data_IF_302385672665
#
_entry.id   IF_302385672665
#
_cell.length_a   1.000
_cell.length_b   1.000
_cell.length_c   1.000
_cell.angle_alpha   90.00
_cell.angle_beta   90.00
_cell.angle_gamma   90.00
#
_symmetry.space_group_name_H-M   'P 1'
#
loop_
_entity.id
_entity.type
_entity.pdbx_description
1 polymer ?
#
# COMPACT_ATOMS: atom_id res chain seq x y z
N UNK A 1 -59.83 19.81 7.36
CA UNK A 1 -59.40 18.57 6.47
C UNK A 1 -58.13 18.53 6.79
N UNK A 2 -57.56 17.78 6.77
CA UNK A 2 -55.89 17.83 6.97
C UNK A 2 -55.40 17.19 5.60
N UNK A 3 -54.58 18.37 4.75
CA UNK A 3 -53.76 17.86 3.53
C UNK A 3 -52.11 18.31 3.81
N UNK A 4 -51.89 17.47 4.58
CA UNK A 4 -50.45 17.44 4.45
C UNK A 4 -50.10 16.05 3.19
N UNK A 5 -48.89 15.99 2.65
CA UNK A 5 -48.40 14.79 2.26
C UNK A 5 -48.72 14.56 0.52
N UNK A 6 -47.75 15.41 -0.14
CA UNK A 6 -47.34 15.18 -1.55
C UNK A 6 -46.09 15.52 -2.34
N UNK A 7 -45.01 16.17 -1.19
CA UNK A 7 -43.93 15.90 -1.16
C UNK A 7 -42.91 15.50 -0.43
N UNK A 8 -43.03 14.07 -0.46
CA UNK A 8 -42.19 12.90 0.30
C UNK A 8 -41.41 12.54 -0.43
N UNK A 9 -39.93 12.98 0.15
CA UNK A 9 -38.90 12.36 -1.18
C UNK A 9 -38.50 11.30 -1.14
N UNK A 10 -39.09 10.71 -0.09
CA UNK A 10 -38.58 8.77 0.17
C UNK A 10 -39.38 8.09 -1.08
N UNK A 11 -40.60 8.37 -0.94
CA UNK A 11 -41.67 7.74 -2.13
C UNK A 11 -40.79 8.22 -3.74
N UNK A 12 -40.46 9.20 -4.15
CA UNK A 12 -39.07 9.33 -5.33
C UNK A 12 -38.04 8.72 -5.28
N UNK A 13 -37.53 7.96 -3.92
CA UNK A 13 -36.04 7.34 -4.23
C UNK A 13 -36.75 6.12 -4.22
N UNK A 14 -37.63 5.86 -3.53
CA UNK A 14 -38.53 4.38 -3.49
C UNK A 14 -38.67 3.99 -5.13
N UNK A 15 -39.61 4.53 -6.00
CA UNK A 15 -39.78 4.38 -7.37
C UNK A 15 -38.46 3.63 -8.49
N UNK A 16 -37.80 4.95 -8.07
CA UNK A 16 -36.05 4.79 -8.13
C UNK A 16 -35.87 3.49 -8.77
N UNK A 17 -35.56 2.85 -7.34
CA UNK A 17 -34.77 1.91 -7.03
C UNK A 17 -36.01 0.67 -7.37
N UNK A 18 -36.94 0.94 -6.73
CA UNK A 18 -38.09 -0.15 -7.75
C UNK A 18 -37.69 -0.58 -9.53
N UNK A 19 -37.55 0.91 -10.51
CA UNK A 19 -37.50 0.50 -11.59
C UNK A 19 -35.95 -0.12 -11.89
N UNK A 20 -34.84 0.30 -11.09
CA UNK A 20 -33.88 -0.80 -11.28
C UNK A 20 -33.62 -2.29 -11.22
N UNK A 21 -34.72 -2.44 -10.02
CA UNK A 21 -34.54 -3.77 -9.63
C UNK A 21 -34.98 -5.02 -10.42
N UNK A 22 -35.43 -4.82 -11.79
CA UNK A 22 -35.96 -5.60 -12.78
C UNK A 22 -35.51 -6.12 -13.79
N UNK A 23 -33.91 -6.39 -13.50
CA UNK A 23 -33.39 -7.02 -15.15
C UNK A 23 -32.28 -8.07 -14.20
N UNK A 24 -33.21 -9.21 -14.06
CA UNK A 24 -32.29 -10.73 -13.70
C UNK A 24 -32.78 -11.57 -14.33
N UNK A 25 -31.64 -11.50 -15.65
CA UNK A 25 -31.65 -12.76 -16.51
C UNK A 25 -30.43 -12.44 -17.18
N UNK A 26 -29.33 -13.22 -16.35
CA UNK A 26 -27.91 -14.11 -16.72
C UNK A 26 -28.04 -14.44 -15.41
N UNK A 27 -28.49 -15.91 -15.14
CA UNK A 27 -27.95 -17.07 -14.48
C UNK A 27 -26.33 -17.25 -14.94
N UNK A 28 -24.69 -17.48 -14.24
CA UNK A 28 -23.75 -18.32 -14.41
C UNK A 28 -22.66 -17.84 -15.88
N UNK A 29 -22.17 -15.94 -14.94
CA UNK A 29 -21.01 -15.46 -14.90
C UNK A 29 -20.68 -14.73 -13.56
N UNK A 30 -20.82 -15.30 -12.15
CA UNK A 30 -19.60 -14.85 -11.60
C UNK A 30 -18.36 -15.23 -11.65
N UNK A 31 -17.52 -14.77 -12.50
CA UNK A 31 -16.59 -14.81 -12.56
C UNK A 31 -15.45 -14.95 -11.38
N UNK A 32 -14.91 -16.01 -11.25
CA UNK A 32 -13.93 -15.99 -9.69
C UNK A 32 -13.07 -15.34 -9.63
N UNK A 33 -13.32 -14.50 -9.85
CA UNK A 33 -12.57 -12.92 -9.56
C UNK A 33 -11.73 -13.29 -8.30
N UNK A 34 -10.61 -13.66 -7.97
CA UNK A 34 -9.92 -13.69 -7.14
C UNK A 34 -10.25 -12.64 -6.18
N UNK A 35 -11.03 -13.04 -4.42
CA UNK A 35 -11.24 -11.53 -3.76
C UNK A 35 -10.54 -10.16 -3.40
N UNK A 36 -10.82 -9.23 -3.61
CA UNK A 36 -9.86 -8.24 -3.06
C UNK A 36 -9.35 -8.63 -2.17
N UNK A 37 -7.98 -8.79 -1.97
CA UNK A 37 -7.12 -8.92 -0.87
C UNK A 37 -6.46 -10.28 -1.08
N UNK A 38 -6.71 -11.05 -1.49
CA UNK A 38 -5.68 -12.66 -1.88
C UNK A 38 -4.96 -12.85 -2.26
N UNK A 39 -4.10 -11.86 -2.56
CA UNK A 39 -2.38 -11.60 -2.10
C UNK A 39 -1.85 -10.91 -1.02
N UNK A 40 -2.45 -10.31 -0.51
CA UNK A 40 -1.85 -9.59 0.94
C UNK A 40 -1.63 -10.57 2.36
N UNK A 41 -1.32 -11.68 2.00
CA UNK A 41 -0.73 -12.32 2.63
C UNK A 41 1.22 -12.89 2.46
N UNK A 42 1.61 -11.95 1.61
CA UNK A 42 2.68 -12.21 1.14
C UNK A 42 3.53 -11.46 1.96
N UNK A 43 3.88 -11.89 2.80
CA UNK A 43 5.27 -11.75 4.14
C UNK A 43 6.33 -12.21 3.20
N UNK A 44 7.20 -11.27 3.03
CA UNK A 44 8.06 -11.87 2.96
C UNK A 44 9.18 -12.21 4.21
N UNK A 45 8.91 -12.91 4.92
CA UNK A 45 9.46 -13.08 6.56
C UNK A 45 10.66 -13.92 6.10
N UNK A 46 11.13 -14.50 5.12
CA UNK A 46 11.95 -14.70 4.59
C UNK A 46 13.65 -13.77 4.96
N UNK A 47 12.78 -12.27 4.83
CA UNK A 47 13.89 -11.63 4.58
C UNK A 47 14.41 -10.84 5.99
N UNK A 48 13.82 -11.08 7.31
CA UNK A 48 14.20 -10.94 8.70
C UNK A 48 15.18 -11.71 8.90
N UNK A 49 15.14 -13.19 8.42
CA UNK A 49 16.25 -13.93 9.00
C UNK A 49 17.20 -14.01 8.16
N UNK A 50 17.05 -13.39 7.22
CA UNK A 50 18.56 -13.39 6.30
C UNK A 50 19.25 -11.89 6.98
N UNK A 51 18.21 -11.10 7.84
CA UNK A 51 19.01 -9.67 7.82
C UNK A 51 19.98 -10.05 9.09
N UNK A 52 19.96 -10.84 10.01
CA UNK A 52 21.04 -11.66 11.09
C UNK A 52 22.08 -12.39 10.96
N UNK A 53 21.99 -12.69 9.40
CA UNK A 53 23.24 -13.28 8.68
C UNK A 53 23.89 -12.49 7.78
N UNK A 54 23.36 -10.90 7.83
CA UNK A 54 23.60 -9.96 6.58
C UNK A 54 25.43 -9.99 7.43
N UNK A 55 26.61 -10.29 6.15
CA UNK A 55 28.12 -10.09 6.39
C UNK A 55 28.15 -8.59 6.54
N UNK A 56 27.51 -7.61 5.37
CA UNK A 56 27.57 -5.70 5.71
C UNK A 56 26.68 -5.29 6.33
N UNK A 57 26.91 -4.73 7.24
CA UNK A 57 26.04 -3.51 7.64
C UNK A 57 26.34 -2.28 7.98
N UNK A 58 25.37 -1.45 8.01
CA UNK A 58 25.35 0.12 7.83
C UNK A 58 24.16 0.40 8.70
N UNK A 59 24.61 0.68 10.05
CA UNK A 59 23.90 1.71 11.00
C UNK A 59 24.07 3.80 11.24
N UNK A 60 22.90 4.42 10.78
CA UNK A 60 23.62 5.51 10.46
C UNK A 60 21.89 6.70 11.13
N UNK A 61 21.77 7.80 11.07
CA UNK A 61 20.79 8.88 10.82
C UNK A 61 20.26 9.30 9.56
N UNK A 62 18.78 9.04 9.36
CA UNK A 62 18.86 10.02 7.92
C UNK A 62 18.46 11.29 7.88
N UNK A 63 18.81 12.01 6.89
CA UNK A 63 18.18 13.61 6.92
C UNK A 63 17.33 13.82 5.89
N UNK A 64 17.35 13.16 4.66
CA UNK A 64 16.40 13.04 3.66
C UNK A 64 16.51 11.95 3.16
N UNK A 65 15.48 11.23 2.61
CA UNK A 65 14.90 10.50 1.89
C UNK A 65 13.46 10.95 0.82
N UNK A 66 14.09 10.56 -0.48
CA UNK A 66 13.39 11.00 -1.32
C UNK A 66 13.03 9.57 -2.50
N UNK A 67 11.99 9.77 -3.25
CA UNK A 67 11.38 8.58 -3.95
C UNK A 67 10.85 9.42 -5.47
N UNK A 68 10.79 8.61 -6.26
CA UNK A 68 10.80 9.03 -7.64
C UNK A 68 10.23 7.98 -8.62
N UNK A 69 8.95 7.69 -8.56
CA UNK A 69 8.90 6.05 -8.75
C UNK A 69 9.54 4.98 -8.68
N UNK A 70 10.60 3.99 -8.78
CA UNK A 70 11.72 3.22 -8.64
C UNK A 70 12.54 3.79 -8.32
N UNK A 71 13.21 4.93 -8.45
CA UNK A 71 14.37 6.04 -7.90
C UNK A 71 13.68 6.38 -6.79
N UNK A 72 15.16 5.87 -5.83
CA UNK A 72 15.22 6.65 -4.60
C UNK A 72 16.73 6.74 -4.62
N UNK A 73 17.02 8.08 -3.62
CA UNK A 73 18.03 8.55 -3.54
C UNK A 73 17.78 9.17 -1.61
N UNK A 74 18.56 9.24 -0.94
CA UNK A 74 18.95 8.65 0.60
C UNK A 74 20.48 9.66 0.93
N UNK A 75 19.60 10.63 1.81
CA UNK A 75 20.99 11.50 2.08
C UNK A 75 21.53 10.77 4.04
N UNK A 76 22.08 10.51 4.51
CA UNK A 76 22.38 10.42 5.33
C UNK A 76 23.57 10.94 6.74
N UNK A 77 23.53 10.37 7.40
CA UNK A 77 24.48 11.27 8.57
C UNK A 77 25.03 10.43 9.91
N UNK A 78 25.74 10.42 10.42
CA UNK A 78 26.32 10.16 11.63
C UNK A 78 26.52 8.52 11.36
N UNK A 79 26.86 7.98 10.69
CA UNK A 79 26.85 6.42 10.13
C UNK A 79 28.30 5.78 10.33
N UNK A 80 28.34 4.33 11.14
CA UNK A 80 29.40 3.16 11.06
C UNK A 80 28.65 2.37 9.79
N UNK A 81 30.01 2.10 9.11
CA UNK A 81 29.53 0.69 8.29
C UNK A 81 30.34 -0.49 8.89
N UNK A 82 29.83 -1.33 8.92
CA UNK A 82 30.79 -2.85 8.59
C UNK A 82 30.54 -3.36 7.23
N UNK A 83 32.10 -3.36 6.71
CA UNK A 83 31.97 -3.92 5.51
C UNK A 83 33.31 -4.80 4.80
N UNK A 84 33.07 -6.21 4.78
CA UNK A 84 33.98 -6.66 4.25
C UNK A 84 34.79 -7.26 5.70
N UNK A 85 34.68 -7.57 6.62
CA UNK A 85 35.79 -7.14 7.88
C UNK A 85 36.20 -6.01 8.26
N UNK A 86 35.76 -4.87 7.81
CA UNK A 86 36.42 -3.62 7.90
C UNK A 86 35.38 -2.94 8.49
N UNK A 87 36.26 -1.83 9.43
CA UNK A 87 34.79 -1.06 10.26
C UNK A 87 35.21 0.16 9.37
N UNK A 88 33.83 1.36 9.39
CA UNK A 88 34.36 2.36 8.66
C UNK A 88 33.21 3.31 9.10
N UNK A 89 33.58 5.14 9.23
CA UNK A 89 32.70 5.76 9.72
C UNK A 89 32.08 7.03 8.83
N UNK A 90 31.27 7.86 8.86
CA UNK A 90 30.87 9.04 7.68
C UNK A 90 30.47 9.79 8.53
N UNK A 91 30.23 10.96 8.41
CA UNK A 91 29.91 12.16 8.86
C UNK A 91 28.41 12.61 7.91
N UNK A 92 28.71 12.40 6.44
CA UNK A 92 27.64 12.39 5.40
C UNK A 92 28.03 11.37 4.75
N UNK A 93 26.72 10.95 3.99
CA UNK A 93 26.80 9.86 2.48
C UNK A 93 25.41 10.13 1.97
N UNK A 94 25.51 10.50 0.99
CA UNK A 94 24.62 9.97 -0.13
C UNK A 94 24.93 9.10 -1.56
N UNK A 95 23.68 8.22 -1.75
CA UNK A 95 23.02 7.47 -2.09
C UNK A 95 21.47 7.52 -3.29
N UNK A 96 22.09 6.74 -4.28
CA UNK A 96 20.76 6.34 -5.03
C UNK A 96 20.62 4.92 -5.53
N UNK A 97 19.18 4.49 -5.62
CA UNK A 97 19.07 3.21 -5.78
C UNK A 97 17.55 2.54 -6.64
N UNK A 98 17.71 1.72 -6.59
CA UNK A 98 16.23 1.32 -7.99
C UNK A 98 15.66 0.20 -7.17
N UNK A 99 14.71 0.21 -6.71
CA UNK A 99 13.15 -0.85 -6.48
C UNK A 99 12.52 -1.30 -7.49
#
# INVERSE_FOLDING_TARGET
MDEEDDDDPLRTIADRISEEGNAVDDEDQVTEEDPLNSGDDQSDDEDVERLFEAENLVMCQFEKVHRARSKWKFTLKDGIMHIRGKDHCFQRCSGEAEW
#
